data_IF_849410006465
#
_entry.id   IF_849410006465
#
_cell.length_a   1.000
_cell.length_b   1.000
_cell.length_c   1.000
_cell.angle_alpha   90.00
_cell.angle_beta   90.00
_cell.angle_gamma   90.00
#
_symmetry.space_group_name_H-M   'P 1'
#
loop_
_entity.id
_entity.type
_entity.pdbx_description
1 polymer ?
#
# COMPACT_ATOMS: atom_id res chain seq x y z
N UNK A 1 17.62 2.94 -5.51
CA UNK A 1 15.96 2.35 -5.48
C UNK A 1 15.28 3.44 -6.35
N UNK A 2 14.23 3.39 -7.26
CA UNK A 2 13.68 4.22 -7.82
C UNK A 2 12.21 4.02 -6.98
N UNK A 3 11.93 5.11 -7.19
CA UNK A 3 10.27 5.22 -6.60
C UNK A 3 9.30 4.41 -7.10
N UNK A 4 9.31 3.71 -8.35
CA UNK A 4 8.26 2.40 -8.88
C UNK A 4 8.39 1.70 -8.40
N UNK A 5 9.98 1.31 -7.97
CA UNK A 5 10.56 0.05 -7.19
C UNK A 5 10.22 -0.30 -5.51
N UNK A 6 10.42 0.87 -5.31
CA UNK A 6 9.85 1.39 -3.71
C UNK A 6 8.57 1.23 -3.73
N UNK A 7 7.55 1.68 -4.26
CA UNK A 7 6.08 1.32 -4.51
C UNK A 7 5.75 -0.23 -4.24
N UNK A 8 6.70 -0.63 -5.45
CA UNK A 8 6.32 -2.38 -5.89
C UNK A 8 6.89 -3.10 -4.71
N UNK A 9 7.90 -2.91 -3.95
CA UNK A 9 8.35 -3.64 -2.35
C UNK A 9 7.06 -2.96 -1.19
N UNK A 10 6.72 -2.05 -1.57
CA UNK A 10 5.51 -1.61 -0.34
C UNK A 10 4.36 -2.38 -0.34
N UNK A 11 4.06 -1.93 -2.04
CA UNK A 11 2.79 -2.97 -2.26
C UNK A 11 3.46 -4.72 -1.90
N UNK A 12 4.57 -5.59 -2.08
CA UNK A 12 4.55 -7.12 -1.70
C UNK A 12 4.46 -7.20 -0.22
N UNK A 13 5.15 -5.66 0.37
CA UNK A 13 4.95 -5.61 2.28
C UNK A 13 3.24 -5.75 2.63
N UNK A 14 3.05 -4.82 2.43
CA UNK A 14 1.47 -4.66 2.62
C UNK A 14 0.43 -5.97 2.61
N UNK A 15 0.99 -6.69 1.01
CA UNK A 15 0.30 -7.64 0.71
C UNK A 15 0.58 -8.92 1.91
N UNK A 16 1.72 -9.22 2.15
CA UNK A 16 2.70 -10.70 2.99
C UNK A 16 1.83 -10.13 4.54
N UNK A 17 2.05 -8.91 4.89
CA UNK A 17 1.60 -8.94 6.17
C UNK A 17 0.32 -9.03 6.67
N UNK A 18 -0.84 -8.64 5.18
CA UNK A 18 -2.73 -8.73 5.75
C UNK A 18 -3.12 -10.02 4.88
N UNK A 19 -2.38 -10.98 4.22
CA UNK A 19 -2.66 -11.86 3.48
C UNK A 19 -2.55 -13.04 4.76
N UNK A 20 -3.89 -14.11 4.78
CA UNK A 20 -3.69 -14.99 5.66
C UNK A 20 -4.56 -15.88 5.12
N UNK A 21 -3.72 -17.53 4.84
CA UNK A 21 -4.60 -18.34 4.05
C UNK A 21 -5.31 -18.15 2.85
N UNK A 22 -4.50 -17.04 2.21
CA UNK A 22 -5.38 -16.93 1.30
C UNK A 22 -6.50 -15.94 1.17
N UNK A 23 -6.30 -15.33 2.38
CA UNK A 23 -7.56 -14.20 2.45
C UNK A 23 -6.60 -12.96 3.23
N UNK A 24 -7.08 -11.60 2.82
CA UNK A 24 -6.75 -10.40 3.82
C UNK A 24 -7.86 -10.17 5.20
N UNK A 25 -6.95 -10.11 6.01
CA UNK A 25 -7.49 -9.74 7.11
C UNK A 25 -8.07 -8.38 7.17
N UNK A 26 -9.02 -7.69 7.65
CA UNK A 26 -9.27 -6.47 8.61
C UNK A 26 -8.91 -6.20 9.89
N UNK A 27 -8.57 -5.21 10.24
CA UNK A 27 -7.31 -4.85 10.72
C UNK A 27 -8.43 -3.41 11.13
N UNK A 28 -8.08 -3.13 12.83
CA UNK A 28 -8.98 -2.15 13.85
C UNK A 28 -7.83 -0.57 13.87
N UNK A 29 -7.44 -0.06 12.27
CA UNK A 29 -6.25 0.68 12.56
C UNK A 29 -6.85 2.04 13.76
N UNK A 30 -8.19 2.17 14.09
CA UNK A 30 -8.17 3.47 15.27
C UNK A 30 -7.05 2.92 16.56
N UNK A 31 -6.37 1.64 16.74
CA UNK A 31 -5.67 1.50 17.74
C UNK A 31 -4.72 2.05 18.06
N UNK A 32 -3.95 2.39 16.57
CA UNK A 32 -2.70 3.31 16.19
C UNK A 32 -2.80 4.58 16.11
N UNK A 33 -4.09 4.57 14.82
CA UNK A 33 -4.32 5.82 14.03
C UNK A 33 -5.15 6.79 14.22
N UNK A 34 -5.94 6.51 15.53
CA UNK A 34 -7.34 7.03 15.83
C UNK A 34 -8.18 6.75 14.84
N UNK A 35 -8.52 7.89 14.31
CA UNK A 35 -9.70 7.58 13.34
C UNK A 35 -9.07 7.79 11.52
N UNK A 36 -8.09 8.58 11.83
CA UNK A 36 -7.48 9.35 10.52
C UNK A 36 -6.98 8.47 9.66
N UNK A 37 -7.10 6.61 9.93
CA UNK A 37 -6.77 5.57 8.70
C UNK A 37 -7.75 4.68 9.42
N UNK A 38 -8.19 4.24 8.33
CA UNK A 38 -9.51 2.88 8.23
C UNK A 38 -9.11 2.06 7.32
N UNK A 39 -9.70 0.94 7.95
CA UNK A 39 -9.51 -0.10 6.87
C UNK A 39 -10.15 0.19 5.37
N UNK A 40 -10.87 0.81 4.85
CA UNK A 40 -11.47 1.53 3.87
C UNK A 40 -10.39 1.96 3.00
N UNK A 41 -10.09 2.91 3.71
CA UNK A 41 -8.62 3.53 3.13
C UNK A 41 -7.18 2.68 2.80
N UNK A 42 -7.20 2.19 3.76
CA UNK A 42 -5.95 1.19 3.08
C UNK A 42 -6.08 0.67 2.23
N UNK A 43 -7.57 -0.35 1.77
CA UNK A 43 -7.92 -1.18 1.18
C UNK A 43 -7.62 -0.01 -0.42
N UNK A 44 -8.86 0.96 -0.49
CA UNK A 44 -7.89 1.42 -1.41
C UNK A 44 -6.63 2.30 -2.25
N UNK A 45 -5.77 2.53 -1.14
CA UNK A 45 -4.25 3.03 -1.48
C UNK A 45 -3.21 1.64 -1.90
N UNK A 46 -3.76 0.10 -1.25
CA UNK A 46 -3.66 -0.90 -1.68
C UNK A 46 -4.05 -1.21 -3.53
N UNK A 47 -5.37 -0.90 -3.55
CA UNK A 47 -5.55 -1.28 -5.01
C UNK A 47 -4.65 0.24 -5.88
N UNK A 48 -4.46 1.92 -5.20
CA UNK A 48 -3.41 2.26 -6.41
C UNK A 48 -2.24 1.64 -6.56
N UNK A 49 -1.78 1.17 -5.35
CA UNK A 49 -0.57 0.46 -5.43
C UNK A 49 -0.19 -0.62 -6.80
N UNK A 50 -1.27 -1.76 -6.90
CA UNK A 50 -1.10 -2.68 -7.43
C UNK A 50 -0.52 -2.62 -9.14
N UNK A 51 -0.73 -1.44 -9.58
CA UNK A 51 -0.04 -0.94 -10.90
C UNK A 51 1.24 -0.62 -10.98
N UNK A 52 1.83 -1.15 -9.75
CA UNK A 52 3.43 -1.15 -9.54
C UNK A 52 3.66 -2.55 -9.49
N UNK A 53 2.86 -3.46 -9.38
CA UNK A 53 3.46 -4.70 -9.52
C UNK A 53 3.09 -6.05 -10.78
N UNK A 54 2.22 -4.97 -11.38
CA UNK A 54 1.85 -5.89 -13.13
C UNK A 54 2.53 -4.89 -13.61
N UNK A 55 3.02 -5.83 -15.42
CA UNK A 55 3.31 -5.31 -16.16
C UNK A 55 2.48 -5.39 -17.72
N UNK A 56 0.77 -4.87 -16.85
CA UNK A 56 -0.24 -4.85 -18.17
C UNK A 56 0.03 -3.76 -19.01
N UNK A 57 -0.31 -3.32 -19.93
CA UNK A 57 -0.44 -1.94 -20.66
C UNK A 57 -0.68 -1.24 -19.80
N UNK A 58 -2.36 -1.76 -19.30
CA UNK A 58 -3.22 -0.80 -18.00
C UNK A 58 -2.12 -0.81 -17.11
N UNK A 59 -1.53 -1.38 -16.32
CA UNK A 59 -1.04 -0.95 -14.88
C UNK A 59 0.06 -0.18 -15.67
N UNK A 60 1.00 -0.36 -16.67
CA UNK A 60 2.50 0.58 -17.03
C UNK A 60 1.62 2.24 -17.08
N UNK A 61 0.48 2.23 -18.12
CA UNK A 61 -0.10 3.73 -18.08
C UNK A 61 -0.53 4.20 -16.66
N UNK A 62 -1.53 3.79 -15.87
CA UNK A 62 -1.77 3.69 -14.51
C UNK A 62 -0.77 4.47 -13.63
N UNK A 63 0.37 4.03 -13.74
CA UNK A 63 1.52 4.09 -12.95
C UNK A 63 2.28 5.24 -13.66
N UNK A 64 2.58 5.56 -14.48
CA UNK A 64 2.68 6.96 -15.76
C UNK A 64 2.55 7.77 -15.50
N UNK A 65 0.57 7.78 -14.82
CA UNK A 65 0.19 8.73 -15.17
C UNK A 65 0.33 9.73 -13.63
N UNK A 66 0.88 9.08 -12.54
CA UNK A 66 1.41 9.37 -11.63
C UNK A 66 2.40 10.29 -11.84
N UNK A 67 2.48 11.84 -10.90
CA UNK A 67 3.64 12.51 -10.91
C UNK A 67 4.48 11.90 -9.57
N UNK A 68 5.77 12.48 -9.74
CA UNK A 68 7.09 12.28 -9.16
C UNK A 68 6.32 12.84 -7.79
N UNK A 69 5.88 13.43 -7.58
CA UNK A 69 5.41 14.01 -5.82
C UNK A 69 4.30 13.06 -5.69
N UNK A 70 2.98 12.84 -6.30
CA UNK A 70 2.04 11.97 -5.79
C UNK A 70 3.05 10.63 -5.86
N UNK A 71 3.95 10.43 -6.87
CA UNK A 71 4.64 8.69 -6.23
C UNK A 71 5.39 9.17 -5.04
N UNK A 72 6.03 10.39 -4.37
CA UNK A 72 7.08 10.23 -3.19
C UNK A 72 5.54 10.50 -2.04
N UNK A 73 4.67 11.23 -2.05
CA UNK A 73 3.31 10.76 -1.23
C UNK A 73 2.86 9.85 -0.53
N UNK A 74 2.99 8.79 -1.99
CA UNK A 74 2.62 7.48 -2.01
C UNK A 74 3.56 6.51 -1.13
N UNK A 75 5.07 7.08 -1.32
CA UNK A 75 6.26 6.42 -0.66
C UNK A 75 5.88 6.15 0.55
N UNK A 76 5.67 7.85 1.47
CA UNK A 76 5.97 8.09 2.56
C UNK A 76 4.69 7.63 3.34
N UNK A 77 3.01 7.99 2.19
CA UNK A 77 2.17 7.24 3.22
C UNK A 77 2.39 5.77 3.78
N UNK A 78 2.67 5.18 2.40
CA UNK A 78 2.49 3.58 2.44
C UNK A 78 3.70 3.23 3.42
N UNK A 79 4.82 3.48 3.97
CA UNK A 79 5.95 2.85 4.94
C UNK A 79 5.16 3.77 6.34
N UNK A 80 3.98 4.58 6.64
CA UNK A 80 3.50 4.51 7.33
C UNK A 80 2.54 3.54 7.62
N UNK A 81 1.62 2.97 6.37
CA UNK A 81 1.04 1.93 6.50
C UNK A 81 1.31 0.68 6.81
N UNK A 82 2.55 0.24 6.65
CA UNK A 82 3.31 -0.68 6.70
C UNK A 82 4.04 -1.26 7.92
N UNK A 83 3.94 0.19 8.65
CA UNK A 83 4.64 0.18 9.77
C UNK A 83 3.23 -0.21 10.93
N UNK A 84 2.46 0.32 10.49
CA UNK A 84 0.94 0.50 11.39
C UNK A 84 0.48 -1.09 11.38
N UNK A 85 0.37 -1.50 10.09
CA UNK A 85 0.36 -3.07 9.77
C UNK A 85 0.94 -4.15 10.53
N UNK A 86 2.23 -3.37 10.59
CA UNK A 86 3.24 -4.67 10.97
C UNK A 86 2.83 -4.61 12.66
N UNK A 87 2.80 -3.41 13.35
CA UNK A 87 2.79 -3.38 14.64
C UNK A 87 1.10 -3.43 15.24
N UNK A 88 0.10 -4.38 14.00
CA UNK A 88 -1.21 -4.62 14.95
C UNK A 88 -1.46 -6.35 14.69
N UNK A 89 -0.09 -6.93 13.61
CA UNK A 89 -0.35 -7.85 13.56
C UNK A 89 0.44 -9.00 14.19
N UNK A 90 1.74 -8.40 14.25
CA UNK A 90 2.46 -8.92 15.24
C UNK A 90 2.01 -9.61 16.98
#
# INVERSE_FOLDING_TARGET
>A
MSLDEKLSEIANLTENLLKKNGKYVELDYSKICFEYISDDEVKSFRKKLHCFRHSSDEAIQERESYSDEQKNFMVDYGLTIVKVIYLLVR
#
